data_IF_453425096394
#
_entry.id   IF_453425096394
#
_cell.length_a   1.000
_cell.length_b   1.000
_cell.length_c   1.000
_cell.angle_alpha   90.00
_cell.angle_beta   90.00
_cell.angle_gamma   90.00
#
_symmetry.space_group_name_H-M   'P 1'
#
loop_
_entity.id
_entity.type
_entity.pdbx_description
1 polymer ?
#
# COMPACT_ATOMS: atom_id res chain seq x y z
N UNK A 1 -0.58 -19.84 -1.90
CA UNK A 1 0.05 -18.62 -1.57
C UNK A 1 0.13 -18.64 0.01
N UNK A 2 1.46 -18.84 0.56
CA UNK A 2 1.64 -18.53 2.08
C UNK A 2 1.75 -17.41 2.75
N UNK A 3 0.28 -17.00 3.30
CA UNK A 3 0.44 -15.55 3.76
C UNK A 3 1.44 -15.44 4.68
N UNK A 4 2.56 -14.93 4.53
CA UNK A 4 3.57 -14.59 5.60
C UNK A 4 2.81 -14.64 7.37
N UNK A 5 3.69 -15.52 7.83
CA UNK A 5 2.62 -16.01 9.45
C UNK A 5 3.56 -15.25 9.96
N UNK A 6 3.91 -14.07 9.86
CA UNK A 6 4.34 -12.92 10.93
C UNK A 6 2.93 -12.19 11.30
N UNK A 7 3.42 -12.17 12.82
CA UNK A 7 2.93 -11.27 13.91
C UNK A 7 2.97 -10.23 13.94
N UNK A 8 3.75 -9.33 13.62
CA UNK A 8 3.57 -7.62 13.45
C UNK A 8 3.19 -7.44 11.78
N UNK A 9 2.44 -6.27 11.86
CA UNK A 9 2.02 -5.97 10.06
C UNK A 9 2.87 -4.73 9.73
N UNK A 10 2.88 -5.06 8.35
CA UNK A 10 3.63 -3.86 7.37
C UNK A 10 2.25 -3.47 7.10
N UNK A 11 2.64 -1.66 7.25
CA UNK A 11 1.55 -0.42 6.65
C UNK A 11 2.96 0.35 6.35
N UNK A 12 2.66 0.41 5.33
CA UNK A 12 3.25 1.21 3.87
C UNK A 12 2.41 2.35 3.41
N UNK A 13 2.48 3.43 3.14
CA UNK A 13 2.40 4.89 2.94
C UNK A 13 2.26 4.94 1.16
N UNK A 14 1.18 5.04 0.32
CA UNK A 14 0.93 4.71 -0.82
C UNK A 14 1.18 6.31 -1.66
N UNK A 15 1.51 6.79 -2.58
CA UNK A 15 1.92 7.90 -2.99
C UNK A 15 2.04 7.62 -5.27
N UNK A 16 2.41 8.77 -5.52
CA UNK A 16 2.85 8.43 -7.16
C UNK A 16 3.82 7.64 -7.38
N UNK A 17 4.48 7.27 -6.67
CA UNK A 17 5.23 5.67 -6.88
C UNK A 17 4.43 4.14 -6.89
N UNK A 18 3.83 4.20 -6.30
CA UNK A 18 3.04 3.23 -6.20
C UNK A 18 1.51 3.31 -6.96
N UNK A 19 1.24 4.05 -7.54
CA UNK A 19 -0.19 4.40 -8.31
C UNK A 19 -0.78 3.51 -9.13
N UNK A 20 0.23 2.99 -9.48
CA UNK A 20 0.04 1.63 -10.71
C UNK A 20 -1.04 0.05 -10.01
N UNK A 21 -1.63 -0.61 -10.57
CA UNK A 21 -1.79 -1.99 -10.26
C UNK A 21 -0.88 -2.51 -10.09
N UNK A 22 0.36 -2.71 -10.84
CA UNK A 22 1.41 -3.41 -10.84
C UNK A 22 2.23 -3.55 -9.64
N UNK A 23 2.24 -1.83 -9.57
CA UNK A 23 3.12 -2.00 -8.44
C UNK A 23 2.34 -1.92 -6.93
N UNK A 24 1.12 -2.05 -7.19
CA UNK A 24 0.47 -2.46 -5.91
C UNK A 24 0.38 -4.26 -5.95
N UNK A 25 0.35 -4.90 -6.99
CA UNK A 25 0.12 -6.46 -6.94
C UNK A 25 1.79 -6.58 -6.20
N UNK A 26 3.07 -6.11 -6.36
CA UNK A 26 3.78 -6.39 -6.49
C UNK A 26 4.09 -5.85 -4.53
N UNK A 27 3.85 -5.25 -4.21
CA UNK A 27 3.73 -4.92 -2.60
C UNK A 27 2.93 -5.87 -2.23
N UNK A 28 1.38 -5.80 -2.25
CA UNK A 28 0.67 -7.10 -1.82
C UNK A 28 1.81 -8.07 -1.55
N UNK A 29 2.63 -8.77 -2.95
CA UNK A 29 3.18 -9.75 -2.87
C UNK A 29 4.26 -10.03 -1.82
N UNK A 30 5.02 -8.82 -1.85
CA UNK A 30 6.17 -8.39 -1.05
C UNK A 30 5.52 -8.57 0.84
N UNK A 31 4.50 -8.57 0.92
CA UNK A 31 3.80 -8.82 2.30
C UNK A 31 2.86 -7.19 3.09
N UNK A 32 2.74 -6.71 2.30
CA UNK A 32 1.72 -5.41 2.74
C UNK A 32 0.83 -6.00 3.52
N UNK A 33 -0.17 -5.60 4.43
CA UNK A 33 -0.94 -5.75 5.06
C UNK A 33 -1.80 -4.56 5.25
N UNK A 34 -1.33 -3.55 5.11
CA UNK A 34 -2.40 -2.14 5.30
C UNK A 34 -1.66 -0.81 4.28
N UNK A 35 -2.33 -0.27 3.44
CA UNK A 35 -1.69 1.00 2.92
C UNK A 35 -2.26 2.21 3.90
N UNK A 36 -1.24 3.28 3.90
CA UNK A 36 -1.74 4.39 4.37
C UNK A 36 -1.74 5.39 3.15
N UNK A 37 -3.11 6.12 3.08
CA UNK A 37 -3.39 7.04 2.36
C UNK A 37 -2.71 8.88 3.18
N UNK A 38 -1.76 9.29 2.70
CA UNK A 38 -1.62 10.39 3.48
C UNK A 38 -2.06 11.64 2.74
N UNK A 39 -3.05 12.18 3.53
CA UNK A 39 -4.18 13.63 2.80
C UNK A 39 -3.11 14.76 3.59
N UNK A 40 -2.31 14.94 3.82
CA UNK A 40 -1.13 15.87 3.78
C UNK A 40 -0.90 16.61 2.23
N UNK A 41 -0.88 15.57 1.87
CA UNK A 41 -0.91 16.16 0.28
C UNK A 41 -1.94 15.33 -0.59
N UNK A 42 -2.27 15.84 -1.86
CA UNK A 42 -3.16 15.71 -2.85
C UNK A 42 -4.76 16.01 -2.59
N UNK A 43 -5.82 15.85 -2.99
CA UNK A 43 -7.16 16.47 -3.16
C UNK A 43 -8.02 15.19 -2.72
N UNK A 44 -9.21 15.29 -1.88
CA UNK A 44 -9.73 14.37 -1.53
C UNK A 44 -10.16 13.12 -2.77
N UNK A 45 -10.43 13.72 -4.07
CA UNK A 45 -10.40 13.21 -5.70
C UNK A 45 -9.54 12.44 -5.68
N UNK A 46 -8.02 12.80 -5.38
CA UNK A 46 -6.96 11.83 -5.70
C UNK A 46 -6.80 10.52 -4.98
N UNK A 47 -7.51 10.38 -3.89
CA UNK A 47 -7.64 9.09 -2.59
C UNK A 47 -9.12 8.49 -2.60
N UNK A 48 -9.95 8.16 -3.86
CA UNK A 48 -11.02 7.95 -4.30
C UNK A 48 -11.02 7.09 -5.27
#
# INVERSE_FOLDING_TARGET
MDVMNRSTKIVATIGPASSTPEVLSRMIAAGVDVVRLNFSHGKAQDHI
#
